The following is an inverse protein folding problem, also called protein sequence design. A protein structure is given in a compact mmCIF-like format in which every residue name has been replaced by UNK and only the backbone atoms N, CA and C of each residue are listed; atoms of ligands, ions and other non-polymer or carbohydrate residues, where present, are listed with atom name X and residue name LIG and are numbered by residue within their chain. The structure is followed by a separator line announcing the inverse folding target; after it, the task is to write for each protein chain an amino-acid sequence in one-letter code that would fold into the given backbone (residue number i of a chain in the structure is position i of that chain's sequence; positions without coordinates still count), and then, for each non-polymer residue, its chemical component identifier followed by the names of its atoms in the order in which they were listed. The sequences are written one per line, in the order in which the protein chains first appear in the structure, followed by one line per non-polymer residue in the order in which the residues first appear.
data_IF_938239730746
#
_entry.id   IF_938239730746
#
_cell.length_a   1.000
_cell.length_b   1.000
_cell.length_c   1.000
_cell.angle_alpha   90.00
_cell.angle_beta   90.00
_cell.angle_gamma   90.00
#
_symmetry.space_group_name_H-M   'P 1'
#
loop_
_entity.id
_entity.type
_entity.pdbx_description
1 polymer ?
#
# COMPACT_ATOMS: atom_id res chain seq x y z
N UNK A 1 -47.17 74.59 15.86
CA UNK A 1 -46.63 73.22 15.16
C UNK A 1 -45.35 73.10 14.76
N UNK A 2 -44.71 73.03 16.34
CA UNK A 2 -43.08 72.90 15.98
C UNK A 2 -42.69 71.92 16.95
N UNK A 3 -43.51 71.57 18.07
CA UNK A 3 -42.60 70.60 18.75
C UNK A 3 -42.98 69.29 19.24
N UNK A 4 -43.77 68.62 18.29
CA UNK A 4 -44.03 67.22 17.92
C UNK A 4 -43.40 66.37 16.51
N UNK A 5 -42.62 67.02 15.86
CA UNK A 5 -41.75 66.71 14.95
C UNK A 5 -39.98 66.08 15.54
N UNK A 6 -39.85 66.88 16.69
CA UNK A 6 -38.51 66.96 16.77
C UNK A 6 -38.09 65.19 17.81
N UNK A 7 -39.21 65.07 18.32
CA UNK A 7 -38.81 63.80 19.22
C UNK A 7 -38.83 62.30 18.54
N UNK A 8 -40.12 62.08 17.88
CA UNK A 8 -39.86 61.27 16.72
C UNK A 8 -38.40 60.96 15.72
N UNK A 9 -38.29 61.70 15.49
CA UNK A 9 -36.87 61.74 14.37
C UNK A 9 -35.79 61.28 15.27
N UNK A 10 -35.38 61.89 16.40
CA UNK A 10 -34.39 61.56 17.70
C UNK A 10 -34.72 59.94 17.75
N UNK A 11 -36.23 59.25 18.30
CA UNK A 11 -36.69 58.35 18.29
C UNK A 11 -35.69 57.15 17.32
N UNK A 12 -36.12 57.12 16.01
CA UNK A 12 -35.61 56.62 14.97
C UNK A 12 -34.33 56.54 14.81
N UNK A 13 -33.52 57.38 14.87
CA UNK A 13 -31.66 57.42 15.13
C UNK A 13 -31.71 57.00 16.06
N UNK A 14 -32.05 57.20 17.26
CA UNK A 14 -31.26 56.11 17.95
C UNK A 14 -31.45 54.34 18.28
N UNK A 15 -32.75 54.01 17.61
CA UNK A 15 -32.91 52.78 17.29
C UNK A 15 -32.14 52.32 16.16
N UNK A 16 -31.88 53.21 14.88
CA UNK A 16 -30.89 52.56 13.98
C UNK A 16 -29.39 52.69 14.38
N UNK A 17 -29.04 53.35 15.16
CA UNK A 17 -28.05 53.17 15.86
C UNK A 17 -27.46 51.89 16.53
N UNK A 18 -28.44 52.04 17.78
CA UNK A 18 -28.72 50.32 18.50
C UNK A 18 -28.17 49.39 17.78
N UNK A 19 -29.07 49.00 16.50
CA UNK A 19 -29.00 48.38 15.89
C UNK A 19 -28.08 48.00 14.95
N UNK A 20 -27.21 49.27 14.47
CA UNK A 20 -25.64 48.84 13.78
C UNK A 20 -24.89 48.57 14.66
N UNK A 21 -24.56 49.14 15.95
CA UNK A 21 -24.19 48.60 16.86
C UNK A 21 -24.10 47.30 17.27
N UNK A 22 -24.95 46.67 17.38
CA UNK A 22 -25.64 45.21 17.39
C UNK A 22 -24.97 44.47 16.03
N UNK A 23 -25.43 44.51 15.19
CA UNK A 23 -24.81 43.91 13.63
C UNK A 23 -23.40 44.21 13.66
N UNK A 24 -22.90 45.32 14.07
CA UNK A 24 -21.46 45.03 13.86
C UNK A 24 -20.62 44.43 14.90
N UNK A 25 -21.42 43.71 16.17
CA UNK A 25 -20.56 42.70 17.03
C UNK A 25 -20.95 41.14 16.70
N UNK A 26 -21.93 41.07 16.35
CA UNK A 26 -22.17 39.68 15.78
C UNK A 26 -21.31 39.20 14.45
N UNK A 27 -20.85 40.30 13.38
CA UNK A 27 -20.09 40.00 12.41
C UNK A 27 -18.29 39.86 13.31
N UNK A 28 -17.86 40.30 13.93
CA UNK A 28 -16.31 40.44 14.70
C UNK A 28 -16.24 38.82 15.17
N UNK A 29 -17.58 38.19 15.80
CA UNK A 29 -16.54 37.32 16.36
C UNK A 29 -15.99 36.00 15.02
N UNK A 30 -17.40 35.93 14.58
CA UNK A 30 -17.26 34.98 13.90
C UNK A 30 -16.27 35.20 12.52
N UNK A 31 -15.58 36.67 12.35
CA UNK A 31 -14.22 36.86 11.70
C UNK A 31 -13.35 36.49 12.20
N UNK A 32 -12.93 36.60 13.25
CA UNK A 32 -11.82 36.50 14.32
C UNK A 32 -11.50 35.28 14.49
N UNK A 33 -12.33 34.38 14.19
CA UNK A 33 -12.43 32.65 14.09
C UNK A 33 -11.54 32.11 12.84
N UNK A 34 -12.36 32.84 11.74
CA UNK A 34 -11.90 32.61 10.30
C UNK A 34 -10.56 32.71 10.33
N UNK A 35 -9.81 33.93 10.66
CA UNK A 35 -8.41 34.35 10.68
C UNK A 35 -7.84 33.81 11.68
N UNK A 36 -7.95 33.13 12.47
CA UNK A 36 -7.23 32.50 12.60
C UNK A 36 -7.48 30.99 12.42
N UNK A 37 -8.09 30.28 11.12
CA UNK A 37 -8.26 29.23 10.62
C UNK A 37 -6.93 29.65 9.53
N UNK A 38 -7.42 30.83 8.91
CA UNK A 38 -6.39 31.36 7.85
C UNK A 38 -5.10 30.95 8.14
N UNK A 39 -4.72 31.95 9.57
CA UNK A 39 -3.34 31.90 9.80
C UNK A 39 -2.53 30.59 9.95
N UNK A 40 -3.71 29.24 10.73
CA UNK A 40 -3.23 28.39 10.75
C UNK A 40 -3.19 27.43 9.71
N UNK A 41 -3.89 27.90 8.62
CA UNK A 41 -4.11 27.23 7.38
C UNK A 41 -2.43 27.56 6.62
N UNK A 42 -2.28 29.01 6.51
CA UNK A 42 -0.90 29.44 5.99
C UNK A 42 0.11 28.75 6.77
N UNK A 43 -0.11 28.44 7.75
CA UNK A 43 1.29 27.84 8.90
C UNK A 43 1.71 26.20 8.33
N UNK A 44 0.47 25.61 8.01
CA UNK A 44 0.48 24.12 7.27
C UNK A 44 0.88 24.17 6.00
N UNK A 45 0.38 25.45 5.14
CA UNK A 45 0.87 25.69 3.59
C UNK A 45 2.44 25.53 3.70
N UNK A 46 2.88 26.31 4.27
CA UNK A 46 4.21 26.77 4.40
C UNK A 46 5.07 25.60 5.17
N UNK A 47 4.64 24.96 5.78
CA UNK A 47 5.49 23.64 6.51
C UNK A 47 5.31 22.43 5.58
N UNK A 48 4.27 22.61 4.55
CA UNK A 48 4.56 21.10 3.67
C UNK A 48 4.94 21.92 2.05
N UNK A 49 5.32 22.99 1.94
CA UNK A 49 6.17 23.48 1.31
C UNK A 49 7.43 23.65 1.21
N UNK A 50 7.52 23.59 2.97
CA UNK A 50 9.60 23.20 3.34
C UNK A 50 9.57 21.76 2.81
N UNK A 51 8.72 20.36 3.45
CA UNK A 51 8.67 19.23 3.15
C UNK A 51 8.56 18.92 1.83
N UNK A 52 8.06 19.25 0.68
CA UNK A 52 8.29 19.26 -0.58
C UNK A 52 9.67 19.39 -0.88
N UNK A 53 9.92 20.54 -0.77
CA UNK A 53 11.52 20.94 -1.46
C UNK A 53 12.39 20.20 -0.03
N UNK A 54 12.11 19.87 0.75
CA UNK A 54 13.43 18.93 1.45
C UNK A 54 13.37 17.05 0.59
N UNK A 55 11.85 16.68 0.28
CA UNK A 55 11.63 15.49 -0.57
C UNK A 55 12.30 15.85 -1.86
N UNK A 56 12.02 17.22 -2.30
CA UNK A 56 13.08 17.55 -3.91
C UNK A 56 14.40 16.87 -3.70
N UNK A 57 14.95 17.44 -2.75
CA UNK A 57 16.44 17.66 -2.01
C UNK A 57 16.65 16.07 -2.35
N UNK A 58 16.22 15.13 -1.59
CA UNK A 58 16.41 13.96 -1.40
C UNK A 58 16.43 12.96 -2.58
N UNK A 59 14.96 13.28 -3.31
CA UNK A 59 15.13 12.65 -4.62
C UNK A 59 16.18 13.32 -5.54
N UNK A 60 16.40 14.57 -5.30
CA UNK A 60 17.87 14.56 -6.52
C UNK A 60 19.43 13.94 -5.72
N UNK A 61 19.45 13.73 -4.24
CA UNK A 61 20.38 12.79 -3.89
C UNK A 61 20.85 11.68 -4.14
N UNK A 62 19.29 11.23 -4.39
CA UNK A 62 19.29 9.44 -4.67
C UNK A 62 19.28 9.23 -6.18
N UNK A 63 18.59 9.84 -7.26
CA UNK A 63 19.31 9.90 -8.58
C UNK A 63 20.84 9.97 -8.71
N UNK A 64 21.68 11.05 -7.81
CA UNK A 64 23.46 11.20 -7.50
C UNK A 64 23.53 9.37 -7.42
N UNK A 65 22.90 9.35 -6.27
CA UNK A 65 23.44 7.83 -5.91
C UNK A 65 23.27 6.92 -6.78
N UNK A 66 21.95 6.50 -7.68
CA UNK A 66 21.41 5.56 -8.23
C UNK A 66 22.63 6.03 -9.81
N UNK A 67 23.14 6.79 -9.81
CA UNK A 67 24.34 7.55 -11.39
C UNK A 67 25.27 6.58 -10.90
N UNK A 68 26.13 6.96 -9.58
CA UNK A 68 27.29 6.24 -8.65
C UNK A 68 26.90 4.41 -8.66
N UNK A 69 26.13 4.40 -8.63
CA UNK A 69 25.80 2.84 -8.75
C UNK A 69 25.34 2.35 -9.91
N UNK A 70 24.84 2.64 -10.78
CA UNK A 70 24.88 2.57 -11.93
C UNK A 70 26.42 2.41 -12.78
N UNK A 71 27.17 3.55 -12.17
CA UNK A 71 28.50 3.45 -12.63
C UNK A 71 29.31 2.03 -12.79
N UNK A 72 29.15 1.76 -11.39
CA UNK A 72 29.87 0.63 -10.81
C UNK A 72 29.77 -0.67 -11.05
N UNK A 73 28.19 -0.55 -10.99
CA UNK A 73 27.65 -2.06 -11.69
C UNK A 73 28.11 -2.20 -13.50
N UNK A 74 28.31 -0.84 -14.16
CA UNK A 74 29.05 -0.92 -15.51
C UNK A 74 30.55 -1.34 -15.40
N UNK A 75 31.24 -0.65 -14.56
CA UNK A 75 32.48 -1.25 -14.30
C UNK A 75 32.43 -2.80 -13.89
N UNK A 76 31.97 -3.05 -12.45
CA UNK A 76 31.82 -4.40 -12.46
C UNK A 76 31.31 -5.64 -13.61
N UNK A 77 30.30 -5.14 -14.87
CA UNK A 77 30.18 -6.20 -15.62
C UNK A 77 31.52 -5.99 -16.62
N UNK A 78 31.77 -5.31 -16.69
CA UNK A 78 33.17 -4.71 -17.99
C UNK A 78 33.86 -6.00 -17.25
N UNK A 79 34.54 -5.73 -15.76
CA UNK A 79 35.33 -6.39 -15.34
C UNK A 79 34.99 -8.27 -15.25
N UNK A 80 33.94 -8.60 -14.79
CA UNK A 80 33.26 -9.63 -15.32
C UNK A 80 33.71 -10.58 -16.28
N UNK A 81 33.14 -9.41 -17.65
CA UNK A 81 33.15 -10.06 -18.95
C UNK A 81 34.43 -10.17 -19.41
N UNK A 82 35.75 -9.55 -18.77
CA UNK A 82 37.40 -9.75 -19.01
C UNK A 82 37.20 -11.31 -18.67
N UNK A 83 37.52 -11.58 -17.41
CA UNK A 83 37.30 -12.81 -16.47
C UNK A 83 36.95 -13.69 -17.27
N UNK A 84 35.15 -13.72 -17.64
CA UNK A 84 34.73 -14.34 -18.59
C UNK A 84 35.52 -15.21 -20.11
N UNK A 85 36.01 -14.08 -20.34
CA UNK A 85 37.13 -14.49 -21.71
C UNK A 85 37.82 -15.59 -21.64
N UNK A 86 38.60 -15.67 -20.85
CA UNK A 86 39.08 -17.13 -20.48
C UNK A 86 38.13 -18.53 -20.12
N UNK A 87 36.85 -18.12 -20.00
CA UNK A 87 36.17 -19.28 -20.47
C UNK A 87 35.16 -19.24 -21.48
N UNK A 88 35.42 -19.31 -22.40
CA UNK A 88 34.57 -19.71 -24.09
C UNK A 88 33.88 -20.60 -24.26
N UNK A 89 32.68 -21.20 -23.94
CA UNK A 89 32.24 -22.18 -24.58
C UNK A 89 30.72 -22.23 -23.65
N UNK A 90 29.54 -21.51 -24.41
CA UNK A 90 28.44 -21.84 -24.94
C UNK A 90 27.62 -21.11 -26.23
N UNK A 91 27.35 -22.31 -27.03
CA UNK A 91 27.03 -21.70 -28.26
C UNK A 91 25.91 -22.41 -28.21
N UNK A 92 24.75 -21.73 -28.57
CA UNK A 92 22.93 -21.98 -29.15
C UNK A 92 22.25 -22.71 -28.02
N UNK A 93 21.53 -22.15 -27.47
CA UNK A 93 20.33 -22.65 -26.88
C UNK A 93 19.36 -23.12 -27.75
N UNK A 94 19.38 -24.71 -27.79
CA UNK A 94 18.16 -25.28 -28.04
C UNK A 94 18.08 -26.83 -27.13
N UNK A 95 19.18 -26.74 -26.07
CA UNK A 95 18.61 -28.27 -24.82
C UNK A 95 17.97 -27.45 -23.72
N UNK A 96 16.93 -28.11 -23.48
CA UNK A 96 16.06 -27.89 -22.51
C UNK A 96 16.62 -28.83 -21.33
N UNK A 97 17.42 -29.39 -20.93
CA UNK A 97 18.31 -30.53 -20.06
C UNK A 97 19.52 -29.86 -19.28
N UNK A 98 19.84 -28.88 -19.56
CA UNK A 98 21.18 -28.71 -18.97
C UNK A 98 20.51 -27.06 -18.31
N UNK A 99 19.87 -27.07 -17.24
CA UNK A 99 20.09 -25.73 -16.73
C UNK A 99 21.49 -25.41 -15.95
N UNK A 100 21.62 -24.43 -15.90
CA UNK A 100 22.81 -24.09 -15.02
C UNK A 100 22.72 -24.26 -13.94
N UNK A 101 23.57 -25.14 -12.94
CA UNK A 101 23.42 -24.76 -11.36
C UNK A 101 23.89 -23.44 -10.74
N UNK A 102 23.76 -22.44 -11.11
CA UNK A 102 23.64 -21.05 -11.14
C UNK A 102 21.99 -20.74 -10.56
N UNK A 103 21.23 -21.34 -11.78
CA UNK A 103 19.59 -21.28 -11.17
C UNK A 103 19.03 -22.27 -9.94
N UNK A 104 20.46 -23.18 -9.52
CA UNK A 104 19.93 -23.89 -8.03
C UNK A 104 19.77 -22.80 -6.86
N UNK A 105 19.90 -21.28 -6.86
CA UNK A 105 19.35 -20.75 -5.81
C UNK A 105 18.22 -19.65 -5.77
N UNK A 106 18.00 -19.97 -6.91
CA UNK A 106 16.86 -18.95 -7.00
C UNK A 106 15.52 -19.10 -6.60
N UNK A 107 14.85 -18.50 -5.62
CA UNK A 107 13.41 -19.38 -4.89
C UNK A 107 12.94 -19.11 -5.75
N UNK A 108 11.76 -20.03 -5.66
CA UNK A 108 10.69 -20.72 -6.98
C UNK A 108 9.98 -19.51 -6.37
N UNK A 109 9.14 -18.48 -7.93
CA UNK A 109 7.98 -17.70 -7.01
C UNK A 109 6.74 -18.14 -6.80
N UNK A 110 6.70 -19.75 -7.58
CA UNK A 110 4.90 -20.25 -7.29
C UNK A 110 5.78 -22.02 -6.47
N UNK A 111 4.65 -21.96 -5.91
CA UNK A 111 4.14 -24.23 -5.88
C UNK A 111 4.27 -24.73 -7.50
N UNK A 112 4.05 -23.98 -8.35
CA UNK A 112 3.62 -24.29 -9.54
C UNK A 112 5.38 -24.27 -10.34
N UNK A 113 6.01 -23.53 -10.14
CA UNK A 113 7.82 -23.32 -10.92
C UNK A 113 8.26 -24.17 -9.15
N UNK A 114 8.11 -24.43 -8.56
CA UNK A 114 8.75 -25.34 -7.79
C UNK A 114 9.16 -26.87 -8.18
N UNK A 115 7.88 -26.95 -8.24
CA UNK A 115 7.01 -28.43 -8.79
C UNK A 115 7.78 -28.51 -10.05
N UNK A 116 7.66 -27.78 -11.25
CA UNK A 116 8.56 -27.88 -12.02
C UNK A 116 10.33 -27.84 -12.47
N UNK A 117 10.56 -27.00 -11.27
CA UNK A 117 11.73 -26.98 -11.46
C UNK A 117 12.36 -28.45 -10.49
N UNK A 118 11.52 -29.40 -9.75
CA UNK A 118 12.16 -30.52 -9.20
C UNK A 118 10.86 -31.11 -8.61
N UNK A 119 10.56 -31.93 -9.88
CA UNK A 119 9.13 -32.85 -9.61
C UNK A 119 9.25 -33.75 -8.27
N UNK A 120 10.75 -33.78 -7.58
CA UNK A 120 10.75 -34.88 -7.05
C UNK A 120 10.45 -34.26 -5.19
N UNK A 121 9.87 -33.05 -5.52
CA UNK A 121 9.32 -32.22 -3.95
C UNK A 121 8.06 -33.00 -3.65
N UNK A 122 7.73 -33.71 -2.54
CA UNK A 122 6.46 -33.61 -1.93
C UNK A 122 5.70 -32.51 -1.43
N UNK A 123 4.59 -32.47 -1.88
CA UNK A 123 3.35 -31.33 -1.51
C UNK A 123 3.65 -31.53 0.45
N UNK A 124 3.79 -29.86 0.81
CA UNK A 124 4.10 -29.49 2.27
C UNK A 124 4.29 -27.95 1.92
N UNK A 125 4.47 -27.35 3.15
CA UNK A 125 4.94 -26.32 3.54
C UNK A 125 6.87 -25.98 2.94
N UNK A 126 7.11 -24.65 2.21
CA UNK A 126 7.90 -24.44 1.10
C UNK A 126 7.63 -22.84 1.38
N UNK A 127 9.00 -22.15 1.11
CA UNK A 127 9.00 -20.76 0.53
C UNK A 127 8.72 -20.75 -0.92
N UNK A 128 8.83 -19.29 -1.09
CA UNK A 128 8.37 -18.86 -2.13
C UNK A 128 8.77 -17.19 -2.44
N UNK A 129 8.81 -17.01 -3.59
CA UNK A 129 8.96 -15.78 -3.19
C UNK A 129 8.37 -14.78 -5.01
N UNK A 130 7.13 -14.71 -4.50
CA UNK A 130 5.97 -13.95 -6.14
C UNK A 130 6.35 -12.96 -6.27
N UNK A 131 6.36 -12.12 -5.53
CA UNK A 131 7.43 -10.80 -6.05
C UNK A 131 8.63 -10.67 -6.73
N UNK A 132 9.87 -11.64 -6.30
CA UNK A 132 10.55 -12.14 -7.00
C UNK A 132 12.06 -11.88 -5.95
N UNK A 133 13.17 -12.45 -6.14
CA UNK A 133 14.29 -12.26 -5.22
C UNK A 133 14.90 -10.77 -5.16
N UNK A 134 14.71 -10.20 -4.12
CA UNK A 134 14.96 -8.75 -3.73
C UNK A 134 14.29 -7.83 -4.84
N UNK A 135 13.03 -7.97 -4.68
CA UNK A 135 12.25 -7.17 -5.47
C UNK A 135 11.16 -6.81 -4.39
N UNK A 136 11.14 -6.31 -3.22
CA UNK A 136 9.91 -5.58 -2.65
C UNK A 136 9.69 -6.63 -0.85
N UNK A 137 9.28 -7.17 -0.77
CA UNK A 137 8.67 -8.00 0.50
C UNK A 137 9.81 -9.24 0.71
N UNK A 138 9.85 -9.86 1.80
CA UNK A 138 10.69 -11.01 2.30
C UNK A 138 9.58 -12.28 1.24
N UNK A 139 10.51 -13.09 0.72
CA UNK A 139 9.63 -14.66 0.96
C UNK A 139 8.45 -14.72 1.36
N UNK A 140 7.68 -15.91 1.14
CA UNK A 140 6.36 -16.27 2.11
C UNK A 140 6.73 -17.59 2.29
N UNK A 141 6.22 -18.60 3.51
CA UNK A 141 6.00 -19.49 3.59
C UNK A 141 4.78 -19.91 4.10
N UNK A 142 4.54 -20.96 2.86
CA UNK A 142 3.05 -21.30 2.24
C UNK A 142 3.32 -23.01 2.10
N UNK A 143 1.84 -23.29 1.87
CA UNK A 143 1.47 -24.66 1.47
C UNK A 143 1.61 -24.81 0.05
N UNK A 144 2.06 -26.08 -0.62
CA UNK A 144 2.32 -26.21 -1.64
C UNK A 144 1.65 -27.34 -1.84
N UNK A 145 0.52 -27.31 -2.60
CA UNK A 145 0.16 -28.84 -3.33
C UNK A 145 0.90 -29.05 -4.48
N UNK A 146 2.02 -30.60 -4.42
CA UNK A 146 2.58 -30.24 -5.86
C UNK A 146 1.76 -31.66 -6.73
N UNK A 147 0.71 -31.84 -5.85
CA UNK A 147 -0.44 -33.04 -6.79
C UNK A 147 -0.48 -31.94 -7.88
N UNK A 148 -1.08 -31.15 -7.69
CA UNK A 148 -1.66 -30.06 -8.56
C UNK A 148 -0.55 -28.56 -8.97
N UNK A 149 0.04 -28.60 -8.29
CA UNK A 149 0.71 -26.91 -8.38
C UNK A 149 0.52 -26.12 -7.66
N UNK A 150 -0.49 -26.10 -6.75
CA UNK A 150 -1.52 -25.14 -6.47
C UNK A 150 -0.77 -24.78 -5.02
N UNK A 151 -0.91 -23.03 -4.83
CA UNK A 151 -0.25 -22.27 -3.44
C UNK A 151 -1.50 -22.36 -2.82
N UNK A 152 -1.32 -22.75 -1.44
CA UNK A 152 -2.07 -22.37 -0.35
C UNK A 152 -1.59 -21.72 0.22
N UNK A 153 -2.46 -20.59 0.97
CA UNK A 153 -2.38 -19.55 2.01
C UNK A 153 -3.05 -19.50 3.16
N UNK A 154 -2.22 -19.41 4.19
CA UNK A 154 -3.06 -19.51 5.58
C UNK A 154 -3.50 -18.32 6.07
N UNK A 155 -4.81 -18.51 6.62
CA UNK A 155 -5.32 -17.02 7.17
C UNK A 155 -5.74 -17.22 8.94
N UNK A 156 -5.97 -16.27 9.59
CA UNK A 156 -6.40 -16.03 10.30
C UNK A 156 -7.80 -16.50 11.21
N UNK A 157 -8.68 -17.19 10.17
CA UNK A 157 -9.78 -17.96 10.53
C UNK A 157 -10.23 -19.37 9.99
N UNK A 158 -9.39 -19.94 10.09
CA UNK A 158 -9.38 -21.20 9.83
C UNK A 158 -10.14 -22.55 10.68
N UNK A 159 -10.49 -22.03 11.83
CA UNK A 159 -11.29 -22.76 12.83
C UNK A 159 -12.61 -22.00 12.66
N UNK A 160 -14.35 -22.91 13.34
CA UNK A 160 -15.32 -22.19 13.45
C UNK A 160 -15.39 -21.29 14.45
N UNK A 161 -16.19 -19.96 13.66
CA UNK A 161 -16.09 -18.87 15.01
C UNK A 161 -17.57 -18.76 14.84
N UNK A 162 -18.26 -19.09 16.47
CA UNK A 162 -19.55 -18.88 16.73
C UNK A 162 -19.74 -17.46 16.51
N UNK A 163 -21.21 -17.17 15.88
CA UNK A 163 -21.27 -15.67 15.68
C UNK A 163 -22.42 -15.15 16.38
N UNK A 164 -22.82 -16.18 17.41
CA UNK A 164 -23.86 -15.42 18.29
C UNK A 164 -25.43 -15.26 17.65
N UNK A 165 -26.09 -14.57 18.40
CA UNK A 165 -27.80 -14.40 17.29
C UNK A 165 -27.32 -12.93 16.67
N UNK A 166 -27.65 -13.15 15.12
CA UNK A 166 -27.01 -12.44 14.28
C UNK A 166 -28.18 -12.52 13.15
N UNK A 167 -29.39 -11.36 13.48
CA UNK A 167 -30.62 -11.63 12.98
C UNK A 167 -30.93 -10.32 11.47
N UNK A 168 -30.33 -9.35 11.28
CA UNK A 168 -30.68 -8.46 11.15
C UNK A 168 -29.36 -8.07 9.61
N UNK A 169 -29.38 -7.83 8.19
CA UNK A 169 -28.39 -8.16 7.35
C UNK A 169 -27.38 -7.52 7.43
N UNK A 170 -26.23 -8.17 7.87
CA UNK A 170 -24.84 -7.49 7.78
C UNK A 170 -24.63 -7.15 9.01
N UNK A 171 -25.18 -7.80 10.77
CA UNK A 171 -25.12 -8.04 11.92
C UNK A 171 -23.47 -8.27 11.73
N UNK A 172 -23.39 -9.17 11.49
CA UNK A 172 -21.61 -10.06 11.30
C UNK A 172 -20.67 -9.74 10.40
N UNK A 173 -19.46 -8.98 10.40
CA UNK A 173 -18.66 -8.44 9.77
C UNK A 173 -17.44 -9.27 10.13
N UNK A 174 -16.17 -9.53 9.78
CA UNK A 174 -14.59 -10.29 10.23
C UNK A 174 -13.78 -9.93 9.00
N UNK A 175 -13.23 -8.99 9.32
CA UNK A 175 -12.00 -8.88 8.73
C UNK A 175 -10.68 -10.40 8.74
N UNK A 176 -10.72 -10.62 7.60
CA UNK A 176 -9.70 -11.94 7.50
C UNK A 176 -7.74 -11.25 7.06
N UNK A 177 -7.30 -11.66 7.66
CA UNK A 177 -5.91 -11.69 8.08
C UNK A 177 -5.22 -12.79 7.46
N UNK A 178 -4.56 -13.04 6.28
CA UNK A 178 -3.57 -14.38 5.16
C UNK A 178 -2.24 -13.76 6.15
N UNK A 179 -2.03 -14.34 6.02
CA UNK A 179 -0.63 -15.21 6.38
C UNK A 179 0.64 -14.20 5.94
N UNK A 180 0.65 -13.14 4.69
CA UNK A 180 1.62 -12.94 3.85
C UNK A 180 1.02 -11.26 3.61
N UNK A 181 2.26 -10.70 3.14
CA UNK A 181 1.93 -9.65 2.41
C UNK A 181 1.50 -9.19 1.34
N UNK A 182 0.58 -8.19 1.48
CA UNK A 182 -0.16 -7.48 -0.11
C UNK A 182 0.14 -7.65 -1.34
N UNK A 183 1.85 -7.67 -1.02
CA UNK A 183 2.73 -7.18 -2.31
C UNK A 183 2.85 -8.77 -2.67
N UNK A 184 3.42 -9.32 -1.69
CA UNK A 184 3.55 -11.14 -2.22
C UNK A 184 2.23 -11.64 -3.01
N UNK A 185 1.15 -11.40 -1.85
CA UNK A 185 -0.72 -11.68 -2.97
C UNK A 185 -0.79 -11.45 -4.03
N UNK A 186 -0.35 -9.95 -4.20
CA UNK A 186 -0.83 -9.61 -5.43
C UNK A 186 0.09 -9.96 -6.74
N UNK A 187 1.24 -10.10 -6.66
CA UNK A 187 1.91 -10.67 -7.13
C UNK A 187 1.98 -12.36 -7.23
N UNK A 188 1.30 -13.05 -6.61
CA UNK A 188 0.96 -14.29 -6.84
C UNK A 188 -0.12 -14.54 -7.49
N UNK A 189 -1.31 -13.13 -7.44
CA UNK A 189 -2.56 -13.68 -8.11
C UNK A 189 -2.33 -13.00 -9.46
N UNK A 190 -1.11 -12.52 -9.86
CA UNK A 190 -1.06 -11.97 -11.25
C UNK A 190 -0.28 -13.25 -11.61
N UNK A 191 0.69 -13.98 -11.15
CA UNK A 191 0.89 -15.32 -11.65
C UNK A 191 0.32 -16.69 -11.47
N UNK A 192 -0.78 -16.61 -11.35
CA UNK A 192 -1.80 -17.51 -11.28
C UNK A 192 -3.02 -17.42 -12.37
N UNK A 193 -3.60 -18.67 -12.98
CA UNK A 193 -4.61 -18.41 -13.47
C UNK A 193 -5.80 -18.20 -13.14
N UNK A 194 -5.71 -18.86 -11.61
CA UNK A 194 -7.27 -19.03 -10.98
C UNK A 194 -6.91 -19.14 -9.69
N UNK A 195 -8.12 -18.40 -8.83
CA UNK A 195 -7.68 -18.37 -7.34
C UNK A 195 -9.41 -18.36 -6.64
N UNK A 196 -9.41 -19.66 -5.64
CA UNK A 196 -10.35 -20.42 -5.16
C UNK A 196 -10.48 -20.17 -3.41
N UNK A 197 -11.66 -19.65 -3.45
CA UNK A 197 -11.54 -19.81 -1.07
C UNK A 197 -13.22 -20.19 -0.70
N UNK A 198 -13.13 -20.67 -0.14
CA UNK A 198 -14.48 -21.47 0.45
C UNK A 198 -14.72 -20.96 1.48
N UNK A 199 -15.94 -20.75 2.02
CA UNK A 199 -16.39 -20.03 3.33
C UNK A 199 -17.53 -21.44 3.74
N UNK A 200 -17.83 -22.13 4.92
CA UNK A 200 -18.95 -22.84 5.62
C UNK A 200 -19.75 -22.39 6.59
N UNK A 201 -20.76 -22.08 6.02
CA UNK A 201 -21.62 -21.42 7.77
C UNK A 201 -22.60 -22.68 7.58
N UNK A 202 -22.42 -22.83 9.17
CA UNK A 202 -23.53 -24.28 10.09
C UNK A 202 -24.35 -23.21 10.98
N UNK A 203 -25.68 -23.73 10.52
CA UNK A 203 -26.28 -23.41 11.63
C UNK A 203 -27.02 -24.16 12.54
N UNK A 204 -27.24 -23.49 14.00
CA UNK A 204 -26.94 -24.40 15.60
C UNK A 204 -28.59 -23.85 15.39
N UNK A 205 -29.31 -25.36 15.34
CA UNK A 205 -30.83 -25.19 16.37
C UNK A 205 -31.02 -25.55 17.67
N UNK A 206 -30.84 -24.58 18.65
CA UNK A 206 -31.30 -25.44 19.69
C UNK A 206 -32.99 -24.98 20.43
#
# INVERSE_FOLDING_TARGET
MARFSSVITTLFIRSSILVLLLWSTCSNSAVLSMDEKYAHLEEKIAKLEDKYAHFETLIKIKDQQHDILAKEVSQLKLALENKTSSSKSVTSLNDVNSLPSALKNIMPRTCHEAKLGDPSIKSGMQWIDPDGQGIGDDPIYVYCDMSSGSTLISHDSESPVDVGSCADPGCYSKAINYNAPIRQLIALTELSGECQQSVKVSQFKN
#
